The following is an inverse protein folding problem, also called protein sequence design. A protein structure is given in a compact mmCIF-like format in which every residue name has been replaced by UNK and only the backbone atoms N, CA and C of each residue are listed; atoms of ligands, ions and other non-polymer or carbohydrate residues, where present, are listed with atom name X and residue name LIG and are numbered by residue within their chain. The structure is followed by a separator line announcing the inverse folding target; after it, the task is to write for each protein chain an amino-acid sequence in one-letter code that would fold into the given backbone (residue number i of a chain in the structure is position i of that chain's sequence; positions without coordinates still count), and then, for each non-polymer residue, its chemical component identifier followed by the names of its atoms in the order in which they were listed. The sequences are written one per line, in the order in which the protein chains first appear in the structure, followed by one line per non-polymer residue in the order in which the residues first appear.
data_IF_047364770446
#
_entry.id   IF_047364770446
#
_cell.length_a   1.000
_cell.length_b   1.000
_cell.length_c   1.000
_cell.angle_alpha   90.00
_cell.angle_beta   90.00
_cell.angle_gamma   90.00
#
_symmetry.space_group_name_H-M   'P 1'
#
loop_
_entity.id
_entity.type
_entity.pdbx_description
1 polymer ?
#
# COMPACT_ATOMS: atom_id res chain seq x y z
N UNK A 1 0.30 5.59 -13.05
CA UNK A 1 0.88 7.04 -13.30
C UNK A 1 1.93 7.40 -14.08
N UNK A 2 2.06 8.33 -14.38
CA UNK A 2 2.78 8.98 -15.28
C UNK A 2 4.36 9.11 -14.61
N UNK A 3 4.17 9.48 -13.39
CA UNK A 3 5.93 9.16 -12.41
C UNK A 3 5.77 7.67 -12.27
N UNK A 4 4.77 6.75 -11.98
CA UNK A 4 5.36 4.87 -11.87
C UNK A 4 5.88 4.58 -13.08
N UNK A 5 5.59 5.24 -14.31
CA UNK A 5 6.16 4.47 -16.07
C UNK A 5 7.29 4.91 -16.00
N UNK A 6 7.77 6.56 -15.13
CA UNK A 6 9.00 7.13 -15.06
C UNK A 6 10.04 6.14 -13.76
N UNK A 7 9.39 5.87 -12.73
CA UNK A 7 10.06 5.07 -11.86
C UNK A 7 10.78 3.65 -11.97
N UNK A 8 9.57 2.97 -12.59
CA UNK A 8 10.06 1.68 -14.05
C UNK A 8 10.37 1.58 -14.98
N UNK A 9 11.49 2.75 -15.33
CA UNK A 9 12.01 3.06 -16.15
C UNK A 9 12.03 2.42 -17.98
N UNK A 10 10.23 2.60 -17.97
CA UNK A 10 9.90 2.55 -19.29
C UNK A 10 10.55 3.09 -20.59
N UNK A 11 10.94 3.09 -21.50
CA UNK A 11 11.60 3.86 -22.65
C UNK A 11 11.23 4.73 -23.18
N UNK A 12 9.58 5.08 -23.45
CA UNK A 12 9.05 5.63 -23.95
C UNK A 12 8.01 6.12 -22.65
N UNK A 13 7.60 7.64 -22.59
CA UNK A 13 6.67 7.96 -21.86
C UNK A 13 5.25 8.78 -22.44
N UNK A 14 4.55 8.89 -21.92
CA UNK A 14 3.71 9.75 -22.95
C UNK A 14 3.50 11.00 -21.90
N UNK A 15 3.71 12.43 -22.32
CA UNK A 15 3.66 13.54 -21.89
C UNK A 15 3.02 14.74 -22.67
N UNK A 16 1.01 15.21 -22.17
CA UNK A 16 0.24 15.66 -22.60
C UNK A 16 -0.33 14.80 -24.06
N UNK A 17 -0.05 13.43 -24.49
CA UNK A 17 -0.55 12.49 -25.07
C UNK A 17 0.86 12.08 -26.59
N UNK A 18 1.67 13.26 -26.21
CA UNK A 18 2.67 12.64 -27.57
C UNK A 18 3.74 11.66 -26.42
N UNK A 19 4.89 10.71 -27.15
CA UNK A 19 5.42 9.88 -27.07
C UNK A 19 6.75 10.65 -26.36
N UNK A 20 7.53 10.33 -25.84
CA UNK A 20 8.86 11.38 -25.39
C UNK A 20 9.95 9.95 -24.87
N UNK A 21 10.99 9.65 -25.37
CA UNK A 21 11.87 8.97 -25.20
C UNK A 21 12.48 9.29 -23.38
N UNK A 22 12.58 8.43 -22.78
CA UNK A 22 13.20 8.75 -21.01
C UNK A 22 15.31 8.91 -21.32
N UNK A 23 15.22 10.02 -21.50
CA UNK A 23 16.51 10.26 -21.22
C UNK A 23 17.54 10.52 -19.84
N UNK A 24 16.72 10.76 -18.84
CA UNK A 24 17.25 11.24 -17.92
C UNK A 24 17.81 9.92 -16.92
N UNK A 25 18.47 10.18 -16.14
CA UNK A 25 18.37 9.63 -14.98
C UNK A 25 17.41 9.39 -13.70
N UNK A 26 16.79 7.96 -13.65
CA UNK A 26 15.81 7.98 -12.29
C UNK A 26 16.48 7.42 -11.14
N UNK A 27 16.19 8.20 -10.07
CA UNK A 27 16.61 7.70 -8.69
C UNK A 27 15.39 7.66 -8.07
N UNK A 28 14.72 6.74 -7.34
CA UNK A 28 13.90 6.49 -6.39
C UNK A 28 14.42 7.00 -4.75
N UNK A 29 13.93 7.71 -3.92
CA UNK A 29 14.08 8.00 -2.98
C UNK A 29 12.93 7.36 -2.03
N UNK A 30 12.95 6.50 -0.91
CA UNK A 30 11.53 5.97 -0.55
C UNK A 30 11.19 6.48 0.77
N UNK A 31 12.47 7.18 1.51
CA UNK A 31 12.03 7.30 2.79
C UNK A 31 11.59 8.76 2.84
N UNK A 32 11.11 9.65 2.14
CA UNK A 32 9.95 10.83 2.27
C UNK A 32 8.67 10.60 2.00
N UNK A 33 8.10 9.08 1.82
CA UNK A 33 6.94 9.11 1.73
C UNK A 33 5.22 9.67 2.51
N UNK A 34 6.30 9.81 4.02
CA UNK A 34 5.33 9.76 5.44
C UNK A 34 4.35 8.59 5.59
N UNK A 35 4.29 7.61 4.78
CA UNK A 35 3.73 6.59 5.04
C UNK A 35 4.58 5.69 5.81
N UNK A 36 3.81 4.90 7.54
CA UNK A 36 4.76 4.08 7.97
C UNK A 36 4.74 2.78 6.96
N UNK A 37 5.70 1.92 6.88
CA UNK A 37 6.00 1.07 6.23
C UNK A 37 4.97 -0.59 7.35
N UNK A 38 5.24 -1.32 6.56
CA UNK A 38 4.66 -2.61 7.30
C UNK A 38 5.12 -3.00 8.36
N UNK A 39 6.52 -2.85 9.40
CA UNK A 39 6.85 -3.30 10.19
C UNK A 39 6.37 -1.93 10.89
N UNK A 40 6.10 -0.95 10.72
CA UNK A 40 5.97 0.09 11.42
C UNK A 40 4.21 0.36 11.65
N UNK A 41 3.77 -0.03 10.81
CA UNK A 41 2.41 -0.31 10.97
C UNK A 41 2.26 -1.30 12.17
N UNK A 42 2.78 -3.03 12.03
CA UNK A 42 2.58 -3.98 12.66
C UNK A 42 3.06 -3.63 14.23
N UNK A 43 4.28 -2.66 14.44
CA UNK A 43 4.82 -2.06 15.95
C UNK A 43 3.34 -1.40 16.29
N UNK A 44 2.87 -0.17 15.71
CA UNK A 44 1.53 0.28 15.96
C UNK A 44 0.80 -0.30 16.13
N UNK A 45 0.51 -1.09 15.47
CA UNK A 45 -0.89 -1.98 16.06
C UNK A 45 -0.81 -2.48 17.40
N UNK A 46 0.11 -3.44 17.52
CA UNK A 46 0.50 -3.77 19.08
C UNK A 46 -0.44 -3.65 20.40
N UNK A 47 -0.24 -2.31 20.82
CA UNK A 47 -1.06 -1.91 22.20
C UNK A 47 -2.33 -1.86 21.64
N UNK A 48 -3.19 -2.17 20.72
CA UNK A 48 -4.16 -1.71 20.40
C UNK A 48 -4.79 -3.39 20.37
N UNK A 49 -4.20 -3.93 20.15
CA UNK A 49 -5.02 -5.41 19.95
C UNK A 49 -5.77 -6.26 20.93
N UNK A 50 -5.31 -6.00 22.05
CA UNK A 50 -6.39 -6.52 23.18
C UNK A 50 -7.76 -5.82 22.59
N UNK A 51 -8.51 -6.71 22.85
CA UNK A 51 -9.84 -6.77 22.63
C UNK A 51 -10.24 -6.05 21.28
N UNK A 52 -9.51 -5.88 20.03
CA UNK A 52 -9.90 -5.73 18.34
C UNK A 52 -10.40 -7.27 18.36
N UNK A 53 -12.48 -7.01 18.01
CA UNK A 53 -12.43 -8.21 17.18
C UNK A 53 -12.41 -8.35 15.65
N UNK A 54 -11.88 -7.54 14.64
CA UNK A 54 -12.23 -7.35 13.55
C UNK A 54 -10.64 -5.69 12.95
N UNK A 55 -10.10 -6.02 12.24
CA UNK A 55 -9.40 -5.00 11.53
C UNK A 55 -10.04 -4.72 10.12
N UNK A 56 -10.30 -3.52 9.38
CA UNK A 56 -9.99 -3.18 8.39
C UNK A 56 -9.28 -2.96 7.45
N UNK A 57 -8.79 -3.44 6.21
CA UNK A 57 -8.04 -2.72 5.58
C UNK A 57 -8.04 -2.23 4.66
N UNK A 58 -8.11 -0.71 4.42
CA UNK A 58 -8.52 0.55 3.64
C UNK A 58 -7.13 0.92 2.52
N UNK A 59 -7.36 1.44 1.97
CA UNK A 59 -6.31 2.62 1.48
C UNK A 59 -4.89 2.00 0.66
N UNK A 60 -4.74 1.00 0.01
CA UNK A 60 -3.44 0.21 -0.64
C UNK A 60 -3.89 -0.37 -1.46
N UNK A 61 -3.02 -0.72 -2.70
CA UNK A 61 -2.67 -1.65 -3.68
C UNK A 61 -3.08 -3.04 -3.02
N UNK A 62 -4.13 -3.64 -3.67
CA UNK A 62 -4.66 -4.94 -3.26
C UNK A 62 -3.94 -6.27 -2.44
N UNK A 63 -2.65 -6.10 -3.64
CA UNK A 63 -1.41 -7.08 -2.82
C UNK A 63 -0.65 -6.74 -1.81
N UNK A 64 -0.49 -5.54 -1.19
CA UNK A 64 -0.04 -5.23 -0.14
C UNK A 64 -0.79 -5.21 1.19
N UNK A 65 -2.26 -4.67 1.00
CA UNK A 65 -3.18 -5.03 1.66
C UNK A 65 -3.15 -6.35 2.08
N UNK A 66 -3.59 -7.63 1.27
CA UNK A 66 -3.24 -8.68 1.46
C UNK A 66 -2.17 -9.79 2.07
N UNK A 67 -0.89 -8.73 1.81
CA UNK A 67 0.24 -9.08 2.72
C UNK A 67 0.27 -8.56 3.93
N UNK A 68 -0.38 -7.18 4.03
CA UNK A 68 -0.53 -6.72 5.75
C UNK A 68 -1.52 -7.49 6.28
N UNK A 69 -2.59 -8.23 5.59
CA UNK A 69 -3.31 -8.86 6.41
C UNK A 69 -2.86 -10.12 6.79
N UNK A 70 -2.43 -10.98 6.29
CA UNK A 70 -1.50 -12.14 6.69
C UNK A 70 -0.80 -11.98 7.43
N UNK A 71 0.74 -11.09 7.53
CA UNK A 71 1.18 -10.53 8.98
C UNK A 71 0.36 -10.15 9.86
N UNK A 72 -0.59 -9.68 9.66
CA UNK A 72 -1.46 -9.22 10.92
C UNK A 72 -1.95 -10.47 11.57
N UNK A 73 -2.16 -11.43 10.68
CA UNK A 73 -2.78 -12.57 11.27
C UNK A 73 -1.99 -13.65 11.61
N UNK A 74 -0.64 -14.00 10.91
CA UNK A 74 0.50 -14.87 11.49
C UNK A 74 0.71 -14.33 12.60
N UNK A 75 0.85 -12.49 13.15
CA UNK A 75 1.49 -12.30 14.36
C UNK A 75 0.31 -11.80 15.63
N UNK A 76 -1.14 -11.42 15.35
CA UNK A 76 -1.61 -11.30 16.22
C UNK A 76 -3.27 -12.20 16.22
N UNK A 77 -3.65 -12.94 15.48
CA UNK A 77 -4.91 -13.89 15.21
C UNK A 77 -6.01 -12.40 15.12
N UNK A 78 -5.99 -11.70 15.00
CA UNK A 78 -7.12 -10.51 14.51
C UNK A 78 -7.56 -10.70 12.93
N UNK A 79 -8.92 -10.76 13.03
CA UNK A 79 -9.64 -11.15 11.59
C UNK A 79 -10.06 -9.84 11.29
N UNK A 80 -9.30 -10.03 9.49
CA UNK A 80 -8.73 -8.92 8.88
C UNK A 80 -9.77 -9.11 7.58
N UNK A 81 -10.45 -7.68 7.15
CA UNK A 81 -11.45 -7.69 6.00
C UNK A 81 -10.55 -6.65 4.90
N UNK A 82 -10.15 -6.60 3.42
CA UNK A 82 -10.21 -5.91 3.19
C UNK A 82 -11.60 -5.12 2.33
N UNK A 83 -12.40 -4.22 2.73
CA UNK A 83 -13.60 -4.06 2.04
C UNK A 83 -13.45 -3.70 0.86
N UNK A 84 -14.43 -4.24 -0.19
CA UNK A 84 -14.90 -3.88 -1.55
C UNK A 84 -15.74 -2.60 -1.39
N UNK A 85 -15.73 -1.47 -3.18
CA UNK A 85 -16.17 -0.48 -2.90
C UNK A 85 -17.57 -0.58 -2.71
N UNK A 86 -17.79 0.60 -1.69
CA UNK A 86 -19.47 0.36 -1.51
C UNK A 86 -20.07 -0.49 -0.87
N UNK A 87 -19.49 -1.54 -0.12
CA UNK A 87 -19.39 -2.83 0.82
C UNK A 87 -19.90 -2.51 2.09
N UNK A 88 -20.70 -2.62 2.76
CA UNK A 88 -21.09 -1.75 4.79
C UNK A 88 -21.37 -3.42 5.49
N UNK A 89 -21.02 -2.66 6.70
CA UNK A 89 -20.83 -3.71 7.47
C UNK A 89 -21.41 -3.22 8.80
N UNK A 90 -21.93 -4.04 9.50
CA UNK A 90 -22.20 -3.74 11.08
C UNK A 90 -21.50 -4.89 11.95
N UNK A 91 -21.44 -2.97 13.26
CA UNK A 91 -20.25 -3.32 14.16
C UNK A 91 -20.52 -3.91 15.78
#
# INVERSE_FOLDING_TARGET
TLGRKIVEGQREIPIFGDPYRLRAQVVKLNELSGHADQRELLLWLKPAIRGLKRIFLVHGELPAQEALARAIGEQYGVPVTIPARGESFEL
#
